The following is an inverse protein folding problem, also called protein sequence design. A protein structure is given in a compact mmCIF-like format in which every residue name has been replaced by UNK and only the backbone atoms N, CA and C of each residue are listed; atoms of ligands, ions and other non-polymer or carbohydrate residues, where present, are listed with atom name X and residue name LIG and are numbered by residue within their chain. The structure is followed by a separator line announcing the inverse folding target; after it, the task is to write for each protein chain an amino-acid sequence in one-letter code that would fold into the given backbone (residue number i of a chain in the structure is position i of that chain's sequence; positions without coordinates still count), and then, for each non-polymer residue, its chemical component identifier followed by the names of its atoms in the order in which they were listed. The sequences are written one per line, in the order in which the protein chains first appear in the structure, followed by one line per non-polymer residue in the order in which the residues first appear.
data_IF_019471866144
#
_entry.id   IF_019471866144
#
_cell.length_a   1.000
_cell.length_b   1.000
_cell.length_c   1.000
_cell.angle_alpha   90.00
_cell.angle_beta   90.00
_cell.angle_gamma   90.00
#
_symmetry.space_group_name_H-M   'P 1'
#
loop_
_entity.id
_entity.type
_entity.pdbx_description
1 polymer ?
#
# COMPACT_ATOMS: atom_id res chain seq x y z
N UNK A 1 23.56 1.21 6.78
CA UNK A 1 22.19 1.96 6.87
C UNK A 1 22.02 1.94 8.11
N UNK A 2 21.26 2.97 9.41
CA UNK A 2 21.22 3.60 10.19
C UNK A 2 20.05 2.61 10.56
N UNK A 3 20.01 1.59 10.83
CA UNK A 3 18.89 1.24 11.91
C UNK A 3 17.88 1.68 12.84
N UNK A 4 18.37 2.47 13.68
CA UNK A 4 17.95 3.23 15.19
C UNK A 4 17.10 4.14 13.85
N UNK A 5 17.58 5.34 13.04
CA UNK A 5 17.16 6.37 12.93
C UNK A 5 15.72 6.55 11.88
N UNK A 6 16.28 4.89 10.93
CA UNK A 6 14.94 4.56 10.44
C UNK A 6 13.74 3.86 11.07
N UNK A 7 14.46 3.13 12.04
CA UNK A 7 13.32 2.92 12.47
C UNK A 7 12.61 3.63 14.17
N UNK A 8 13.24 4.83 14.31
CA UNK A 8 12.38 5.82 14.99
C UNK A 8 11.25 6.51 14.24
N UNK A 9 12.01 6.70 12.85
CA UNK A 9 10.67 7.04 12.14
C UNK A 9 9.34 6.29 12.07
N UNK A 10 9.67 5.40 11.43
CA UNK A 10 8.71 4.35 11.31
C UNK A 10 8.25 3.57 12.66
N UNK A 11 8.36 3.78 14.12
CA UNK A 11 7.88 3.97 15.37
C UNK A 11 6.91 5.37 15.27
N UNK A 12 6.88 6.18 15.07
CA UNK A 12 6.19 7.68 15.18
C UNK A 12 5.23 8.00 13.75
N UNK A 13 5.67 7.26 12.78
CA UNK A 13 4.53 6.94 12.22
C UNK A 13 3.48 5.76 12.46
N UNK A 14 3.69 4.41 13.49
CA UNK A 14 3.09 3.60 13.28
C UNK A 14 1.56 4.21 15.03
N UNK A 15 2.58 5.00 15.51
CA UNK A 15 1.78 6.00 16.73
C UNK A 15 1.24 6.70 16.35
N UNK A 16 1.24 7.63 15.09
CA UNK A 16 0.31 8.58 14.49
C UNK A 16 -0.69 7.97 13.61
N UNK A 17 -0.56 6.40 13.08
CA UNK A 17 -1.34 5.69 12.49
C UNK A 17 -2.51 5.56 13.43
N UNK A 18 -2.17 4.53 14.74
CA UNK A 18 -2.98 4.29 15.75
C UNK A 18 -3.71 5.41 16.73
N UNK A 19 -3.49 6.61 16.30
CA UNK A 19 -4.08 8.01 16.91
C UNK A 19 -5.22 8.38 15.84
N UNK A 20 -4.64 8.37 14.97
CA UNK A 20 -5.85 8.58 13.60
C UNK A 20 -6.74 8.06 13.48
N UNK A 21 -6.56 6.18 13.47
CA UNK A 21 -7.03 5.45 12.78
C UNK A 21 -8.68 5.64 14.54
N UNK A 22 -9.88 5.73 13.75
CA UNK A 22 -11.11 5.32 14.29
C UNK A 22 -11.83 4.07 13.78
N UNK A 23 -12.30 2.87 14.70
CA UNK A 23 -13.12 2.15 14.23
C UNK A 23 -14.14 2.36 14.14
N UNK A 24 -14.78 3.14 14.67
CA UNK A 24 -16.43 3.55 14.69
C UNK A 24 -16.91 4.72 13.67
N UNK A 25 -15.47 4.78 12.47
CA UNK A 25 -15.79 5.77 11.58
C UNK A 25 -15.75 4.61 10.37
N UNK A 26 -16.19 4.87 9.14
CA UNK A 26 -15.86 4.12 7.75
C UNK A 26 -14.39 4.29 7.31
N UNK A 27 -14.54 2.94 6.19
CA UNK A 27 -13.36 2.44 6.53
C UNK A 27 -12.54 3.35 5.28
N UNK A 28 -12.95 3.92 4.84
CA UNK A 28 -12.73 4.65 3.76
C UNK A 28 -11.83 6.08 4.23
N UNK A 29 -12.78 6.53 5.20
CA UNK A 29 -12.19 7.98 6.11
C UNK A 29 -10.75 7.40 6.91
N UNK A 30 -10.65 6.15 7.11
CA UNK A 30 -9.28 5.69 7.74
C UNK A 30 -8.73 5.46 6.92
N UNK A 31 -8.58 5.10 6.00
CA UNK A 31 -7.80 4.52 4.86
C UNK A 31 -7.21 5.87 4.26
N UNK A 32 -7.95 6.87 3.73
CA UNK A 32 -7.71 8.21 3.33
C UNK A 32 -6.38 9.15 4.29
N UNK A 33 -6.81 8.87 5.77
CA UNK A 33 -5.71 9.56 6.89
C UNK A 33 -4.83 8.52 6.79
N UNK A 34 -5.06 7.81 6.49
CA UNK A 34 -3.49 6.80 6.68
C UNK A 34 -2.75 6.67 5.43
N UNK A 35 -2.93 7.19 3.95
CA UNK A 35 -3.14 7.07 3.02
C UNK A 35 -1.90 8.71 2.88
N UNK A 36 -2.11 9.65 3.43
CA UNK A 36 -1.87 10.99 4.10
C UNK A 36 -0.57 10.71 4.93
N UNK A 37 -0.83 10.14 5.93
CA UNK A 37 0.35 9.99 6.93
C UNK A 37 1.32 8.98 6.01
N UNK A 38 1.55 8.29 5.38
CA UNK A 38 2.56 7.56 4.61
C UNK A 38 3.43 8.57 3.75
N UNK A 39 2.46 9.00 3.02
CA UNK A 39 3.06 9.92 2.11
C UNK A 39 3.83 11.08 2.72
N UNK A 40 3.71 12.04 3.40
CA UNK A 40 3.83 12.88 4.10
C UNK A 40 4.71 12.47 5.08
N UNK A 41 5.17 11.63 5.88
CA UNK A 41 6.24 10.66 6.31
C UNK A 41 7.42 10.00 6.14
N UNK A 42 7.39 9.81 5.17
CA UNK A 42 8.45 8.85 4.18
C UNK A 42 8.69 9.49 3.46
N UNK A 43 9.95 9.92 3.41
CA UNK A 43 10.45 10.84 2.47
C UNK A 43 10.88 10.30 1.33
N UNK A 44 10.51 10.60 0.44
CA UNK A 44 10.86 10.26 -1.52
C UNK A 44 9.76 9.33 -1.86
N UNK A 45 8.73 9.07 -0.50
CA UNK A 45 7.19 8.57 -1.67
C UNK A 45 6.66 9.49 -2.15
N UNK A 46 6.31 8.92 -3.78
CA UNK A 46 5.53 9.18 -4.53
C UNK A 46 4.02 8.65 -4.94
N UNK A 47 4.08 8.07 -4.11
CA UNK A 47 2.40 7.72 -3.95
C UNK A 47 2.51 6.54 -2.83
N UNK A 48 1.17 6.76 -2.00
CA UNK A 48 1.15 5.83 -0.93
C UNK A 48 -0.74 5.64 -0.90
N UNK A 49 -0.91 4.45 -0.74
CA UNK A 49 -2.67 4.41 -0.80
C UNK A 49 -2.72 3.06 -0.66
N UNK A 50 -3.93 2.66 -1.05
CA UNK A 50 -4.91 1.23 -0.37
C UNK A 50 -5.30 0.72 -1.74
N UNK A 51 -5.45 -0.53 -1.96
CA UNK A 51 -6.38 -1.15 -2.92
C UNK A 51 -7.33 -2.12 -2.29
N UNK A 52 -8.39 -2.20 -2.53
CA UNK A 52 -9.51 -3.10 -2.05
C UNK A 52 -9.85 -4.14 -2.75
N UNK A 53 -10.34 -5.16 -1.90
CA UNK A 53 -10.30 -6.50 -3.17
C UNK A 53 -12.09 -6.58 -3.22
N UNK A 54 -11.99 -7.53 -3.97
CA UNK A 54 -13.73 -7.55 -4.11
C UNK A 54 -13.82 -8.97 -4.10
N UNK A 55 -15.43 -9.50 -3.95
CA UNK A 55 -15.68 -11.11 -3.83
C UNK A 55 -14.68 -11.84 -4.95
N UNK A 56 -14.45 -11.58 -5.82
CA UNK A 56 -13.44 -12.33 -6.50
C UNK A 56 -12.06 -12.14 -6.55
N UNK A 57 -11.45 -12.00 -5.83
CA UNK A 57 -10.40 -11.02 -5.12
C UNK A 57 -9.19 -10.17 -6.34
N UNK A 58 -10.25 -9.50 -7.19
CA UNK A 58 -9.89 -8.72 -8.20
C UNK A 58 -9.41 -7.06 -7.36
N UNK A 59 -8.35 -6.35 -7.44
CA UNK A 59 -8.23 -4.92 -6.57
C UNK A 59 -8.83 -4.34 -7.28
N UNK A 60 -9.59 -2.96 -6.19
CA UNK A 60 -10.11 -1.90 -6.65
C UNK A 60 -9.30 -0.63 -5.97
N UNK A 61 -8.62 0.44 -6.70
CA UNK A 61 -8.10 1.47 -6.16
C UNK A 61 -9.10 1.55 -5.27
N UNK A 62 -8.64 1.88 -4.07
CA UNK A 62 -9.28 3.08 -2.27
C UNK A 62 -8.04 4.04 -2.37
N UNK A 63 -8.56 4.70 -1.17
CA UNK A 63 -8.03 6.17 -0.77
C UNK A 63 -6.45 6.17 -1.03
N UNK A 64 -5.70 7.22 -1.50
CA UNK A 64 -4.06 7.36 -1.74
C UNK A 64 -3.86 8.94 -1.78
N UNK A 65 -2.70 9.08 -1.68
CA UNK A 65 -1.98 10.18 -2.41
C UNK A 65 -0.99 10.17 -2.94
N UNK A 66 -1.19 11.10 -3.88
CA UNK A 66 0.15 11.05 -5.34
C UNK A 66 -0.79 10.88 -6.68
N UNK A 67 -0.38 10.86 -7.67
CA UNK A 67 -0.58 10.72 -8.63
C UNK A 67 -1.77 9.82 -8.89
N UNK A 68 -2.50 10.13 -9.85
CA UNK A 68 -3.91 8.95 -10.12
C UNK A 68 -2.68 7.67 -10.75
N UNK A 69 -3.66 6.57 -10.06
CA UNK A 69 -3.06 5.37 -10.39
C UNK A 69 -4.48 4.14 -11.29
N UNK A 70 -3.58 3.18 -11.71
CA UNK A 70 -4.44 1.80 -11.90
C UNK A 70 -5.32 1.67 -11.40
N UNK A 71 -6.79 1.71 -11.40
CA UNK A 71 -8.39 1.61 -10.86
C UNK A 71 -8.35 0.27 -10.69
N UNK A 72 -8.09 -0.44 -11.60
CA UNK A 72 -8.98 -2.45 -11.82
C UNK A 72 -7.13 -3.56 -11.83
N UNK A 73 -6.90 -3.96 -10.70
CA UNK A 73 -6.00 -4.99 -11.16
C UNK A 73 -6.90 -6.24 -10.83
N UNK A 74 -6.42 -7.27 -12.23
CA UNK A 74 -6.87 -8.31 -11.64
C UNK A 74 -6.27 -9.57 -11.02
N UNK A 75 -6.47 -10.47 -10.58
CA UNK A 75 -6.06 -11.36 -9.51
C UNK A 75 -4.76 -11.40 -10.01
N UNK A 76 -3.95 -11.91 -9.10
CA UNK A 76 -2.11 -12.29 -9.35
C UNK A 76 -1.71 -11.44 -10.79
N UNK A 77 -2.05 -10.49 -11.06
CA UNK A 77 -1.55 -9.26 -11.78
C UNK A 77 -0.61 -8.00 -11.25
N UNK A 78 0.97 -8.19 -11.48
CA UNK A 78 1.49 -7.25 -11.49
C UNK A 78 1.57 -7.32 -9.95
N UNK A 79 2.17 -6.53 -9.63
CA UNK A 79 3.03 -6.72 -7.81
C UNK A 79 1.73 -6.51 -6.79
N UNK A 80 0.87 -5.86 -7.10
CA UNK A 80 -0.08 -5.92 -6.33
C UNK A 80 -0.97 -6.79 -6.26
N UNK A 81 -0.99 -7.38 -7.31
CA UNK A 81 -2.25 -9.08 -7.65
C UNK A 81 -1.53 -10.03 -7.34
N UNK A 82 0.03 -10.21 -6.85
CA UNK A 82 0.56 -11.03 -6.92
C UNK A 82 0.71 -11.33 -5.65
N UNK A 83 0.85 -9.59 -4.87
CA UNK A 83 1.07 -9.75 -3.26
C UNK A 83 -0.10 -10.39 -2.58
N UNK A 84 -1.43 -10.28 -3.57
CA UNK A 84 -3.15 -10.65 -2.98
C UNK A 84 -2.90 -12.21 -3.12
N UNK A 85 -2.45 -12.91 -4.30
CA UNK A 85 -2.81 -14.49 -4.52
C UNK A 85 -1.37 -14.93 -3.56
N UNK A 86 -0.22 -14.03 -3.02
CA UNK A 86 0.67 -14.98 -3.12
C UNK A 86 0.48 -14.67 -1.02
N UNK A 87 -0.59 -14.06 -0.70
CA UNK A 87 -0.23 -13.06 1.06
C UNK A 87 0.99 -12.82 1.64
N UNK A 88 1.45 -12.59 0.82
CA UNK A 88 3.03 -11.88 1.60
C UNK A 88 3.44 -10.42 1.07
N UNK A 89 3.98 -9.90 1.63
CA UNK A 89 4.76 -8.65 1.61
C UNK A 89 5.92 -8.98 0.39
N UNK A 90 5.37 -8.18 -0.52
CA UNK A 90 6.68 -7.56 -1.88
C UNK A 90 6.88 -6.39 -1.94
N UNK A 91 8.70 -6.29 -1.91
CA UNK A 91 9.54 -5.32 -1.79
C UNK A 91 10.30 -5.90 -3.70
N UNK A 92 9.71 -4.53 -4.21
CA UNK A 92 10.22 -4.82 -5.27
C UNK A 92 11.43 -3.11 -5.43
N UNK A 93 12.77 -3.47 -5.60
CA UNK A 93 13.60 -2.32 -5.76
C UNK A 93 13.52 -1.71 -7.41
N UNK A 94 13.43 -2.46 -8.14
CA UNK A 94 13.35 -1.39 -9.06
C UNK A 94 11.76 -2.45 -9.99
N UNK A 95 10.92 -1.61 -9.97
CA UNK A 95 9.42 -2.19 -10.78
C UNK A 95 9.43 -2.49 -12.13
N UNK A 96 10.29 -2.11 -12.75
CA UNK A 96 10.94 -2.06 -14.43
C UNK A 96 11.38 -4.00 -14.79
N UNK A 97 11.56 -4.43 -13.58
CA UNK A 97 12.66 -5.43 -13.76
C UNK A 97 11.54 -6.73 -13.30
N UNK A 98 10.61 -6.28 -12.74
CA UNK A 98 9.31 -7.06 -12.07
C UNK A 98 8.30 -8.07 -13.35
N UNK A 99 8.17 -8.68 -13.59
CA UNK A 99 7.65 -9.76 -14.69
C UNK A 99 6.16 -9.72 -14.09
N UNK A 100 5.37 -8.60 -15.43
CA UNK A 100 4.04 -8.72 -15.68
C UNK A 100 3.32 -7.59 -14.68
N UNK A 101 4.44 -6.61 -14.57
CA UNK A 101 4.19 -5.25 -13.99
C UNK A 101 3.15 -4.31 -14.15
N UNK A 102 2.56 -3.99 -13.87
CA UNK A 102 1.61 -2.89 -13.94
C UNK A 102 1.56 -2.03 -12.88
N UNK A 103 2.21 -0.54 -13.72
CA UNK A 103 2.17 0.46 -13.04
C UNK A 103 1.03 0.94 -12.40
N UNK A 104 1.27 1.01 -11.07
CA UNK A 104 0.22 1.68 -10.20
C UNK A 104 0.30 3.35 -10.36
N UNK A 105 1.72 3.97 -10.62
CA UNK A 105 1.97 4.96 -10.73
C UNK A 105 3.31 5.31 -11.71
N UNK A 106 3.12 5.49 -12.74
CA UNK A 106 3.91 6.10 -13.60
C UNK A 106 5.23 6.55 -13.26
N UNK A 107 5.63 7.36 -11.56
CA UNK A 107 6.76 7.56 -11.37
C UNK A 107 6.93 6.84 -10.53
N UNK A 108 6.76 5.79 -10.28
CA UNK A 108 7.47 4.58 -9.15
C UNK A 108 8.28 4.18 -9.71
N UNK A 109 9.56 3.61 -8.84
CA UNK A 109 10.48 3.31 -9.44
C UNK A 109 11.10 1.82 -8.27
N UNK A 110 10.81 1.77 -6.84
CA UNK A 110 10.03 0.86 -6.44
C UNK A 110 9.31 1.05 -5.64
N UNK A 111 8.48 -0.23 -5.24
CA UNK A 111 7.68 -0.33 -3.95
C UNK A 111 7.86 -1.18 -3.05
N UNK A 112 6.78 -1.27 -2.02
CA UNK A 112 6.18 -2.43 -1.16
C UNK A 112 5.02 -2.52 -1.59
N UNK A 113 4.36 -3.70 -1.28
CA UNK A 113 3.07 -4.12 -1.44
C UNK A 113 2.92 -4.96 0.01
N UNK A 114 2.11 -4.48 1.10
CA UNK A 114 1.45 -5.18 1.93
C UNK A 114 0.32 -5.80 2.13
N UNK A 115 -0.16 -6.98 2.15
CA UNK A 115 -1.45 -7.38 2.61
C UNK A 115 -1.52 -7.35 3.71
N UNK A 116 -2.84 -6.78 4.07
CA UNK A 116 -3.75 -6.53 4.98
C UNK A 116 -4.14 -7.95 4.88
N UNK A 117 -4.22 -8.48 6.28
CA UNK A 117 -4.96 -9.87 6.05
C UNK A 117 -6.12 -10.26 7.82
N UNK A 118 -7.27 -10.44 7.26
CA UNK A 118 -7.99 -10.52 8.67
C UNK A 118 -8.46 -12.17 8.01
N UNK A 119 -8.78 -12.56 9.18
CA UNK A 119 -9.27 -14.37 9.62
C UNK A 119 -8.66 -14.97 7.92
N UNK A 120 -7.67 -15.23 7.54
CA UNK A 120 -6.32 -15.33 6.39
C UNK A 120 -7.12 -15.05 4.95
N UNK A 121 -7.63 -14.36 5.12
CA UNK A 121 -8.16 -13.30 3.90
C UNK A 121 -7.58 -11.91 3.87
N UNK A 122 -6.85 -11.63 2.30
CA UNK A 122 -6.62 -10.18 2.37
C UNK A 122 -7.78 -9.18 2.24
N UNK A 123 -7.83 -8.17 2.70
CA UNK A 123 -8.96 -7.03 3.02
C UNK A 123 -8.64 -5.55 1.72
#
# INVERSE_FOLDING_TARGET
MHCGVIQGIVDDLVLAVKFTVNKDLPLVSNLANCSKLIFDNIANTSWAGFYLTDDKNNLYLGPFQGDTATMYIEYASGVCGTCLADKKTIIVPNVHEFPGHIACSSLSNSEIVVPIIKNEKVK
#
